data_IF_459854208943
#
_entry.id   IF_459854208943
#
_cell.length_a   1.000
_cell.length_b   1.000
_cell.length_c   1.000
_cell.angle_alpha   90.00
_cell.angle_beta   90.00
_cell.angle_gamma   90.00
#
_symmetry.space_group_name_H-M   'P 1'
#
loop_
_entity.id
_entity.type
_entity.pdbx_description
1 polymer ?
#
# COMPACT_ATOMS: atom_id res chain seq x y z
N UNK A 1 -18.94 16.52 -1.27
CA UNK A 1 -18.36 15.17 -1.17
C UNK A 1 -16.60 15.75 -0.73
N UNK A 2 -16.43 14.97 0.10
CA UNK A 2 -14.98 14.82 0.61
C UNK A 2 -13.97 14.21 -0.15
N UNK A 3 -13.19 14.47 -0.40
CA UNK A 3 -11.82 13.13 -1.16
C UNK A 3 -10.36 12.89 -0.81
N UNK A 4 -10.21 12.16 -0.21
CA UNK A 4 -8.62 12.25 0.54
C UNK A 4 -7.82 11.57 -0.66
N UNK A 5 -6.40 12.08 -0.81
CA UNK A 5 -5.72 11.95 -1.40
C UNK A 5 -4.30 10.84 -0.91
N UNK A 6 -3.63 10.31 -1.63
CA UNK A 6 -2.14 9.38 -0.82
C UNK A 6 -1.38 9.40 -2.31
N UNK A 7 -0.52 10.14 -2.69
CA UNK A 7 0.64 9.71 -3.30
C UNK A 7 2.30 9.57 -2.99
N UNK A 8 2.43 8.40 -3.39
CA UNK A 8 3.54 7.65 -3.38
C UNK A 8 4.37 7.50 -4.04
N UNK A 9 5.81 7.92 -4.39
CA UNK A 9 7.06 7.65 -5.39
C UNK A 9 8.11 6.93 -4.65
N UNK A 10 8.46 5.62 -5.04
CA UNK A 10 9.74 5.41 -4.22
C UNK A 10 10.91 4.50 -5.42
N UNK A 11 11.87 4.39 -4.88
CA UNK A 11 13.12 3.64 -5.70
C UNK A 11 12.75 2.09 -5.80
N UNK A 12 12.55 1.60 -6.69
CA UNK A 12 12.67 -0.10 -6.70
C UNK A 12 14.10 -0.47 -5.95
N UNK A 13 15.25 0.29 -6.26
CA UNK A 13 16.23 -0.10 -5.72
C UNK A 13 16.12 -0.01 -4.34
N UNK A 14 15.80 0.65 -3.46
CA UNK A 14 16.14 1.30 -2.40
C UNK A 14 14.89 -0.25 -1.73
N UNK A 15 13.85 -0.89 -2.14
CA UNK A 15 13.61 -2.27 -1.73
C UNK A 15 14.39 -3.01 -1.87
N UNK A 16 15.32 -3.50 -2.71
CA UNK A 16 16.05 -4.53 -3.12
C UNK A 16 17.25 -4.40 -2.12
N UNK A 17 17.66 -2.76 -1.70
CA UNK A 17 18.58 -2.68 -0.71
C UNK A 17 18.09 -3.28 0.89
N UNK A 18 16.74 -3.38 1.13
CA UNK A 18 15.90 -3.64 2.40
C UNK A 18 16.55 -5.11 2.17
N UNK A 19 15.53 -5.51 0.96
CA UNK A 19 15.66 -7.43 1.00
C UNK A 19 17.01 -7.63 1.20
N UNK A 20 17.90 -7.11 0.72
CA UNK A 20 19.51 -7.49 0.91
C UNK A 20 19.98 -6.94 2.06
N UNK A 21 19.65 -6.25 3.34
CA UNK A 21 20.18 -6.00 4.22
C UNK A 21 19.21 -6.99 5.41
N UNK A 22 17.83 -7.43 5.13
CA UNK A 22 17.19 -7.73 6.18
C UNK A 22 16.17 -9.01 5.83
N UNK A 23 16.42 -9.19 4.67
CA UNK A 23 15.88 -10.24 4.13
C UNK A 23 14.27 -11.12 4.51
N UNK A 24 13.64 -11.69 5.48
CA UNK A 24 12.66 -12.28 5.69
C UNK A 24 12.07 -11.41 6.56
N UNK A 25 12.87 -10.82 7.38
CA UNK A 25 12.33 -10.02 8.32
C UNK A 25 11.79 -8.25 7.67
N UNK A 26 12.23 -7.95 6.50
CA UNK A 26 11.51 -7.02 5.85
C UNK A 26 10.35 -7.23 5.51
N UNK A 27 10.30 -8.38 4.70
CA UNK A 27 9.42 -8.88 3.87
C UNK A 27 8.11 -9.31 4.74
N UNK A 28 8.55 -9.89 6.16
CA UNK A 28 7.49 -10.02 6.92
C UNK A 28 6.73 -8.91 7.90
N UNK A 29 7.30 -7.60 7.99
CA UNK A 29 7.50 -6.85 8.65
C UNK A 29 6.42 -5.99 7.19
N UNK A 30 6.37 -6.03 6.19
CA UNK A 30 6.11 -4.63 5.45
C UNK A 30 4.51 -5.48 4.62
N UNK A 31 4.85 -6.91 4.12
CA UNK A 31 3.79 -7.62 3.64
C UNK A 31 3.50 -8.91 4.12
N UNK A 32 1.90 -9.04 3.59
CA UNK A 32 1.07 -9.82 4.19
C UNK A 32 1.10 -11.30 3.35
N UNK A 33 1.29 -12.38 3.78
CA UNK A 33 1.50 -13.29 3.16
C UNK A 33 0.86 -13.33 1.68
N UNK A 34 -0.17 -13.08 1.48
CA UNK A 34 -0.74 -13.30 0.53
C UNK A 34 -0.27 -12.22 -0.40
N UNK A 35 0.39 -10.93 0.20
CA UNK A 35 1.26 -10.13 -1.28
C UNK A 35 2.02 -11.01 -1.63
N UNK A 36 3.08 -11.56 -0.25
CA UNK A 36 4.36 -12.11 -1.08
C UNK A 36 4.41 -13.31 -1.80
N UNK A 37 2.98 -14.00 -1.82
CA UNK A 37 2.96 -15.04 -2.72
C UNK A 37 2.51 -14.48 -4.03
N UNK A 38 1.60 -13.31 -4.62
CA UNK A 38 1.16 -12.89 -5.22
C UNK A 38 2.49 -12.15 -6.24
N UNK A 39 3.63 -11.57 -5.42
CA UNK A 39 4.76 -11.14 -6.18
C UNK A 39 5.93 -11.60 -6.66
N UNK A 40 5.64 -12.82 -5.78
CA UNK A 40 6.72 -14.00 -6.10
C UNK A 40 7.85 -13.32 -6.53
N UNK A 41 8.84 -12.79 -5.08
CA UNK A 41 9.76 -12.13 -5.11
C UNK A 41 10.23 -11.36 -6.27
N UNK A 42 9.38 -10.84 -6.87
CA UNK A 42 9.51 -9.50 -7.91
C UNK A 42 9.84 -8.18 -6.93
N UNK A 43 11.00 -7.82 -7.14
CA UNK A 43 10.90 -6.52 -6.66
C UNK A 43 10.48 -5.61 -6.81
N UNK A 44 10.11 -5.38 -8.41
CA UNK A 44 9.33 -3.97 -8.66
C UNK A 44 7.52 -4.12 -8.66
N UNK A 45 7.34 -5.25 -8.21
CA UNK A 45 5.68 -5.87 -7.39
C UNK A 45 5.93 -5.60 -6.45
N UNK A 46 6.55 -6.10 -5.33
CA UNK A 46 6.72 -5.85 -4.01
C UNK A 46 6.69 -3.53 -3.60
N UNK A 47 7.76 -3.40 -4.75
CA UNK A 47 8.32 -1.80 -4.79
C UNK A 47 6.41 -0.87 -4.92
N UNK A 48 5.89 -1.65 -5.84
CA UNK A 48 4.65 -1.09 -6.18
C UNK A 48 3.36 -1.11 -4.80
N UNK A 49 3.66 -2.53 -4.25
CA UNK A 49 3.02 -2.95 -2.89
C UNK A 49 2.96 -2.07 -2.09
N UNK A 50 4.44 -1.92 -1.57
CA UNK A 50 5.00 -0.66 -0.93
C UNK A 50 4.72 0.71 -0.97
N UNK A 51 4.57 1.56 -2.48
CA UNK A 51 3.71 2.87 -2.61
C UNK A 51 3.31 2.92 -1.85
N UNK A 52 1.93 1.57 -2.58
CA UNK A 52 0.39 1.44 -2.71
C UNK A 52 -0.11 1.65 -1.55
N UNK A 53 0.85 1.18 -0.29
CA UNK A 53 0.56 1.11 1.57
C UNK A 53 1.14 2.57 2.13
N UNK A 54 2.55 3.07 1.66
CA UNK A 54 2.86 4.34 1.96
C UNK A 54 0.89 5.49 1.39
N UNK A 55 1.23 5.49 0.23
CA UNK A 55 0.13 6.52 -0.26
C UNK A 55 -0.96 6.29 0.14
N UNK A 56 -1.70 5.28 1.02
CA UNK A 56 -2.41 4.52 1.61
C UNK A 56 -2.62 5.30 2.81
N UNK A 57 -1.64 5.39 3.94
CA UNK A 57 -1.84 6.04 4.94
C UNK A 57 -1.65 7.59 4.77
N UNK A 58 -1.06 7.95 3.41
CA UNK A 58 -1.79 9.43 3.43
C UNK A 58 -2.73 10.04 3.26
N UNK A 59 -3.67 9.00 2.22
CA UNK A 59 -4.59 9.13 1.83
C UNK A 59 -5.73 9.34 3.28
N UNK A 60 -5.57 7.96 4.42
CA UNK A 60 -6.15 8.08 5.62
C UNK A 60 -5.79 9.36 6.77
N UNK A 61 -4.66 10.01 6.04
CA UNK A 61 -4.79 11.24 7.12
C UNK A 61 -3.47 11.52 8.18
N UNK A 62 -2.88 9.74 8.32
CA UNK A 62 -2.35 9.50 9.58
C UNK A 62 -0.85 9.95 9.46
N UNK A 63 -0.91 11.50 10.32
CA UNK A 63 0.51 11.99 10.23
C UNK A 63 1.35 11.76 11.84
N UNK A 64 0.65 11.16 12.67
CA UNK A 64 1.21 11.10 13.81
C UNK A 64 1.03 9.87 14.38
N UNK A 65 0.64 8.91 13.98
CA UNK A 65 0.14 7.23 14.11
C UNK A 65 1.03 6.34 13.74
N UNK A 66 1.99 5.52 13.94
CA UNK A 66 1.90 4.45 13.18
C UNK A 66 1.44 3.49 13.26
N UNK A 67 0.78 3.24 11.61
CA UNK A 67 -0.12 2.13 11.27
C UNK A 67 0.81 1.02 10.90
N UNK A 68 0.66 -0.56 11.94
CA UNK A 68 1.13 -1.64 10.80
C UNK A 68 0.77 -1.52 9.21
N UNK A 69 1.82 -1.96 8.58
CA UNK A 69 2.13 -2.79 7.46
C UNK A 69 1.23 -3.07 7.25
N UNK A 70 1.01 -4.35 7.90
CA UNK A 70 0.51 -5.17 7.21
C UNK A 70 -1.21 -5.02 7.11
N UNK A 71 -1.50 -3.95 7.91
CA UNK A 71 -3.07 -3.75 8.32
C UNK A 71 -3.65 -3.10 6.69
N UNK A 72 -2.63 -2.31 5.97
CA UNK A 72 -3.31 -1.87 4.35
C UNK A 72 -2.59 -3.33 3.37
N UNK A 73 -3.65 -3.89 3.01
CA UNK A 73 -3.05 -4.86 1.85
C UNK A 73 -3.52 -4.54 0.75
N UNK A 74 -2.45 -4.74 -0.13
CA UNK A 74 -2.65 -5.02 -1.80
C UNK A 74 -3.13 -6.10 -2.38
N UNK A 75 -4.57 -6.17 -2.97
CA UNK A 75 -5.08 -7.18 -3.29
C UNK A 75 -5.15 -7.56 -5.05
N UNK A 76 -5.11 -8.52 -5.35
CA UNK A 76 -5.37 -8.57 -7.13
C UNK A 76 -6.57 -8.87 -6.99
N UNK A 77 -7.22 -8.34 -8.43
CA UNK A 77 -9.02 -8.38 -8.69
C UNK A 77 -8.99 -8.99 -9.86
N UNK A 78 -9.19 -10.58 -10.02
CA UNK A 78 -9.60 -10.90 -11.39
C UNK A 78 -9.85 -9.53 -11.92
N UNK A 79 -9.07 -9.74 -13.40
CA UNK A 79 -9.20 -8.69 -14.24
C UNK A 79 -9.83 -7.61 -14.38
N UNK A 80 -9.45 -6.83 -12.87
CA UNK A 80 -9.88 -5.72 -12.39
C UNK A 80 -8.86 -4.95 -11.72
N UNK A 81 -7.46 -5.36 -12.27
CA UNK A 81 -6.23 -4.76 -11.49
C UNK A 81 -6.31 -4.66 -10.00
N UNK A 82 -5.60 -3.92 -9.32
CA UNK A 82 -5.35 -4.04 -7.67
C UNK A 82 -6.44 -3.34 -7.01
N UNK A 83 -6.64 -3.87 -5.41
CA UNK A 83 -7.38 -2.81 -5.00
C UNK A 83 -6.69 -2.91 -3.18
N UNK A 84 -7.33 -2.36 -2.47
CA UNK A 84 -7.04 -1.68 -1.32
C UNK A 84 -7.88 -2.57 -0.06
N UNK A 85 -7.03 -3.40 0.93
CA UNK A 85 -8.15 -3.95 1.78
C UNK A 85 -7.53 -3.30 3.21
N UNK A 86 -8.42 -3.02 3.74
CA UNK A 86 -8.16 -2.58 5.49
C UNK A 86 -8.06 -3.58 6.22
N UNK A 87 -7.53 -3.45 7.42
CA UNK A 87 -7.69 -4.51 8.52
C UNK A 87 -7.33 -3.67 9.89
N UNK A 88 -7.76 -4.74 10.80
CA UNK A 88 -7.54 -3.89 12.24
C UNK A 88 -7.28 -2.11 12.49
N UNK A 89 -6.19 -1.54 12.73
CA UNK A 89 -5.74 -0.21 13.05
C UNK A 89 -6.16 0.47 11.61
N UNK A 90 -5.73 0.13 10.60
CA UNK A 90 -5.93 0.71 9.50
C UNK A 90 -7.86 1.40 9.11
N UNK A 91 -8.39 -0.24 9.24
CA UNK A 91 -9.86 0.20 9.04
C UNK A 91 -10.71 0.97 10.20
N UNK A 92 -10.34 0.95 11.30
CA UNK A 92 -10.65 1.65 12.01
C UNK A 92 -9.84 2.97 12.12
N UNK A 93 -9.24 3.41 11.28
CA UNK A 93 -8.93 4.75 11.17
C UNK A 93 -9.93 5.16 9.90
N UNK A 94 -9.60 4.49 9.34
CA UNK A 94 -10.67 4.67 7.87
C UNK A 94 -12.18 5.27 8.40
N UNK A 95 -12.68 4.25 9.34
CA UNK A 95 -13.71 4.47 9.81
C UNK A 95 -14.02 5.73 10.68
N UNK A 96 -13.20 6.06 11.61
CA UNK A 96 -13.38 7.43 12.43
C UNK A 96 -13.20 8.39 11.22
N UNK A 97 -12.87 8.22 10.31
CA UNK A 97 -12.48 9.76 9.12
C UNK A 97 -14.35 9.52 8.38
N UNK A 98 -15.00 8.54 8.04
CA UNK A 98 -16.03 8.14 6.93
C UNK A 98 -14.99 8.14 6.18
N UNK A 99 -14.66 7.25 5.66
CA UNK A 99 -13.56 6.84 4.67
C UNK A 99 -14.27 5.78 4.14
N UNK A 100 -15.30 5.43 3.06
CA UNK A 100 -15.51 4.08 2.70
C UNK A 100 -15.34 3.26 1.64
N UNK A 101 -14.42 4.52 0.80
CA UNK A 101 -14.11 3.65 -0.62
C UNK A 101 -12.44 4.19 -0.78
N UNK A 102 -11.82 2.91 -1.23
CA UNK A 102 -10.29 3.18 -1.63
C UNK A 102 -10.19 3.07 -2.90
N UNK A 103 -9.48 4.04 -3.97
CA UNK A 103 -9.20 3.56 -5.08
C UNK A 103 -7.74 3.61 -5.11
N UNK A 104 -7.35 2.60 -5.93
CA UNK A 104 -5.81 2.38 -6.09
C UNK A 104 -5.34 2.71 -7.46
N UNK A 105 -4.05 3.04 -8.39
CA UNK A 105 -3.69 2.81 -9.03
C UNK A 105 -2.05 2.79 -9.22
N UNK A 106 -1.85 2.07 -9.86
CA UNK A 106 0.33 1.67 -9.54
C UNK A 106 0.45 1.94 -11.13
N UNK A 107 1.67 2.35 -10.78
CA UNK A 107 2.40 2.37 -11.98
C UNK A 107 3.92 1.87 -11.48
N UNK A 108 4.74 1.30 -12.55
CA UNK A 108 5.60 0.84 -11.98
C UNK A 108 7.12 0.51 -13.35
N UNK A 109 8.41 1.22 -12.99
CA UNK A 109 8.75 0.68 -14.14
C UNK A 109 10.05 -0.14 -13.46
N UNK A 110 11.41 -0.70 -13.95
CA UNK A 110 12.71 -0.81 -13.76
C UNK A 110 13.20 0.11 -12.31
N UNK A 111 12.77 1.36 -12.27
CA UNK A 111 13.73 2.28 -11.61
C UNK A 111 12.69 3.10 -10.73
N UNK A 112 11.44 2.81 -11.24
CA UNK A 112 10.55 4.04 -9.40
C UNK A 112 8.82 2.53 -10.07
N UNK A 113 8.65 3.40 -8.85
CA UNK A 113 7.47 2.78 -8.51
C UNK A 113 6.30 3.99 -8.00
N UNK A 114 5.21 4.24 -8.63
CA UNK A 114 4.28 5.21 -7.93
C UNK A 114 2.90 4.13 -7.75
N UNK A 115 2.33 4.95 -6.46
CA UNK A 115 1.27 4.85 -6.43
C UNK A 115 0.03 6.01 -6.01
N UNK A 116 -0.88 5.56 -6.67
CA UNK A 116 -2.18 6.94 -6.16
C UNK A 116 -3.48 6.53 -5.32
N UNK A 117 -3.66 6.69 -4.35
CA UNK A 117 -5.02 6.21 -3.57
C UNK A 117 -6.17 7.52 -3.31
N UNK A 118 -6.89 7.13 -3.66
CA UNK A 118 -8.30 8.41 -3.82
C UNK A 118 -9.31 7.31 -2.64
N UNK A 119 -9.71 8.16 -1.89
CA UNK A 119 -10.26 7.67 -0.95
C UNK A 119 -11.45 8.71 -0.29
N UNK A 120 -12.77 8.09 -0.60
CA UNK A 120 -14.34 8.77 -0.02
C UNK A 120 -15.04 8.60 0.63
N UNK A 121 -14.80 9.88 1.28
CA UNK A 121 -16.42 9.93 2.36
C UNK A 121 -17.46 9.69 1.87
N UNK A 122 -17.90 8.87 3.00
CA UNK A 122 -19.75 8.72 2.78
C UNK A 122 -20.44 10.39 2.63
N UNK A 123 -21.61 10.19 2.15
CA UNK A 123 -22.32 11.50 1.49
C UNK A 123 -23.20 11.32 3.26
#
# INVERSE_FOLDING_TARGET
MAVFVGLDLIDVESVDASIDAHGDRYLDRIYTEEERDECQMDTRKLATRFAAKEATMKALGRADEALPWRSIEVVERDGRGVGVVLHGPALALARRRGIEHLSLSLSGSGACAAAIVIGEKAS
#
